data_IF_615007268859
#
_entry.id   IF_615007268859
#
_cell.length_a   1.000
_cell.length_b   1.000
_cell.length_c   1.000
_cell.angle_alpha   90.00
_cell.angle_beta   90.00
_cell.angle_gamma   90.00
#
_symmetry.space_group_name_H-M   'P 1'
#
loop_
_entity.id
_entity.type
_entity.pdbx_description
1 polymer ?
#
# COMPACT_ATOMS: atom_id res chain seq x y z
N UNK A 1 -31.73 -0.51 -0.88
CA UNK A 1 -30.60 -0.74 -1.82
C UNK A 1 -29.48 -1.51 -0.97
N UNK A 2 -29.84 -2.76 -0.60
CA UNK A 2 -28.81 -3.61 0.20
C UNK A 2 -28.69 -4.58 -0.05
N UNK A 3 -28.69 -5.27 -1.24
CA UNK A 3 -28.73 -6.72 -1.75
C UNK A 3 -28.24 -6.87 -2.85
N UNK A 4 -27.59 -6.10 -3.40
CA UNK A 4 -26.13 -6.06 -4.35
C UNK A 4 -24.47 -6.41 -3.93
N UNK A 5 -24.25 -5.73 -2.67
CA UNK A 5 -23.18 -6.20 -1.97
C UNK A 5 -23.41 -7.79 -1.22
N UNK A 6 -24.60 -8.13 -1.08
CA UNK A 6 -24.23 -9.77 -0.19
C UNK A 6 -23.80 -10.55 -1.31
N UNK A 7 -24.38 -10.73 -2.56
CA UNK A 7 -23.81 -11.72 -3.65
C UNK A 7 -22.59 -12.18 -3.90
N UNK A 8 -21.54 -10.63 -4.04
CA UNK A 8 -20.54 -10.86 -4.59
C UNK A 8 -19.46 -11.69 -3.80
N UNK A 9 -19.81 -11.40 -1.77
CA UNK A 9 -19.41 -12.19 -1.31
C UNK A 9 -19.51 -12.88 -0.49
N UNK A 10 -21.08 -13.58 -0.91
CA UNK A 10 -21.93 -14.93 -0.30
C UNK A 10 -21.34 -15.99 -1.35
N UNK A 11 -20.62 -15.32 -3.10
CA UNK A 11 -20.35 -16.00 -4.17
C UNK A 11 -19.38 -16.87 -3.97
N UNK A 12 -17.90 -16.15 -3.67
CA UNK A 12 -16.62 -16.50 -3.13
C UNK A 12 -16.63 -17.58 -1.87
N UNK A 13 -17.28 -17.26 -0.80
CA UNK A 13 -17.71 -18.52 0.26
C UNK A 13 -18.28 -19.63 -0.16
N UNK A 14 -19.23 -20.09 -0.85
CA UNK A 14 -20.29 -20.70 -0.93
C UNK A 14 -19.21 -22.18 -2.19
N UNK A 15 -18.88 -21.86 -3.16
CA UNK A 15 -18.14 -22.91 -3.88
C UNK A 15 -17.15 -23.09 -4.30
N UNK A 16 -16.13 -22.44 -3.56
CA UNK A 16 -14.40 -22.72 -3.62
C UNK A 16 -14.15 -21.58 -4.83
N UNK A 17 -14.31 -20.46 -5.06
CA UNK A 17 -13.50 -19.88 -6.11
C UNK A 17 -12.10 -19.94 -5.69
N UNK A 18 -11.57 -19.60 -7.07
CA UNK A 18 -10.06 -19.87 -6.40
C UNK A 18 -9.46 -18.57 -6.81
N UNK A 19 -9.02 -17.93 -5.63
CA UNK A 19 -8.30 -16.79 -5.89
C UNK A 19 -7.35 -16.46 -6.70
N UNK A 20 -6.31 -17.69 -7.02
CA UNK A 20 -5.21 -17.40 -8.23
C UNK A 20 -6.19 -17.75 -9.51
N UNK A 21 -7.38 -18.00 -9.57
CA UNK A 21 -7.62 -18.36 -10.68
C UNK A 21 -7.11 -17.22 -12.02
N UNK A 22 -6.98 -17.26 -12.74
CA UNK A 22 -6.23 -16.14 -13.88
C UNK A 22 -7.32 -16.81 -15.40
N UNK A 23 -7.59 -15.69 -15.82
CA UNK A 23 -8.38 -15.15 -17.09
C UNK A 23 -7.70 -15.77 -18.01
N UNK A 24 -7.83 -16.17 -19.33
CA UNK A 24 -7.31 -16.45 -20.79
C UNK A 24 -6.35 -15.25 -21.39
N UNK A 25 -6.67 -14.58 -20.57
CA UNK A 25 -6.24 -13.23 -21.28
C UNK A 25 -5.25 -12.86 -20.03
N UNK A 26 -5.14 -13.55 -18.79
CA UNK A 26 -4.05 -13.27 -17.76
C UNK A 26 -5.03 -12.57 -16.37
N UNK A 27 -5.82 -11.97 -16.40
CA UNK A 27 -6.87 -11.31 -15.59
C UNK A 27 -7.07 -11.50 -14.30
N UNK A 28 -6.30 -11.10 -13.07
CA UNK A 28 -6.59 -11.84 -12.00
C UNK A 28 -7.79 -11.20 -11.18
N UNK A 29 -8.13 -12.11 -9.81
CA UNK A 29 -9.58 -11.06 -8.80
C UNK A 29 -9.57 -9.27 -8.70
N UNK A 30 -8.05 -8.86 -9.09
CA UNK A 30 -7.41 -7.37 -8.51
C UNK A 30 -7.81 -6.87 -10.25
N UNK A 31 -8.03 -7.24 -11.56
CA UNK A 31 -7.99 -6.36 -12.76
C UNK A 31 -9.08 -5.52 -12.54
N UNK A 32 -10.49 -5.91 -12.13
CA UNK A 32 -11.40 -5.46 -12.01
C UNK A 32 -11.56 -4.19 -11.40
N UNK A 33 -10.47 -4.55 -9.70
CA UNK A 33 -10.66 -3.25 -9.23
C UNK A 33 -9.53 -2.39 -9.48
N UNK A 34 -8.61 -2.74 -10.32
CA UNK A 34 -7.43 -1.91 -10.75
C UNK A 34 -8.04 -0.90 -12.01
N UNK A 35 -8.92 -1.54 -12.75
CA UNK A 35 -9.81 -0.64 -14.05
C UNK A 35 -11.07 0.18 -13.17
N UNK A 36 -11.59 -0.14 -12.04
CA UNK A 36 -12.17 0.84 -12.04
C UNK A 36 -11.31 1.75 -10.77
N UNK A 37 -10.15 1.70 -9.94
CA UNK A 37 -9.54 2.67 -9.73
C UNK A 37 -9.28 3.93 -10.77
N UNK A 38 -8.80 3.56 -12.15
CA UNK A 38 -8.89 3.79 -13.21
C UNK A 38 -9.58 5.38 -13.17
N UNK A 39 -11.06 4.63 -13.38
CA UNK A 39 -12.01 5.36 -13.72
C UNK A 39 -12.49 6.97 -12.36
N UNK A 40 -11.96 6.53 -11.40
CA UNK A 40 -12.06 7.95 -10.48
C UNK A 40 -11.51 9.18 -10.79
N UNK A 41 -10.36 8.64 -12.05
CA UNK A 41 -9.14 9.96 -11.90
C UNK A 41 -10.26 10.98 -13.11
N UNK A 42 -10.68 12.18 -12.57
CA UNK A 42 -11.21 13.08 -12.91
C UNK A 42 -12.94 12.89 -13.27
N UNK A 43 -12.97 11.64 -12.59
CA UNK A 43 -14.38 11.49 -12.71
C UNK A 43 -15.69 12.29 -11.19
N UNK A 44 -16.73 11.94 -11.82
CA UNK A 44 -17.32 12.58 -10.26
C UNK A 44 -17.21 12.00 -8.74
N UNK A 45 -16.55 13.26 -7.54
CA UNK A 45 -16.41 13.09 -6.68
C UNK A 45 -17.35 12.02 -5.75
N UNK A 46 -18.75 11.79 -5.74
CA UNK A 46 -19.38 11.26 -5.20
C UNK A 46 -19.01 9.64 -5.49
N UNK A 47 -19.04 9.85 -6.90
CA UNK A 47 -19.05 8.49 -7.86
C UNK A 47 -17.66 7.64 -7.28
N UNK A 48 -16.79 8.89 -7.70
CA UNK A 48 -15.43 8.48 -6.62
C UNK A 48 -15.31 7.57 -5.49
N UNK A 49 -16.23 8.81 -4.31
CA UNK A 49 -15.82 7.96 -2.77
C UNK A 49 -16.77 6.46 -3.11
N UNK A 50 -17.56 6.53 -3.87
CA UNK A 50 -18.24 4.82 -3.83
C UNK A 50 -17.34 3.92 -4.51
N UNK A 51 -16.92 4.31 -5.57
CA UNK A 51 -16.08 3.52 -6.14
C UNK A 51 -14.84 2.72 -4.95
N UNK A 52 -14.20 4.01 -4.51
CA UNK A 52 -12.97 3.81 -3.82
C UNK A 52 -13.45 2.55 -2.59
N UNK A 53 -14.55 3.26 -1.69
CA UNK A 53 -15.63 2.17 -0.65
C UNK A 53 -15.65 0.97 -1.46
N UNK A 54 -16.04 0.72 -2.59
CA UNK A 54 -16.60 -0.56 -3.28
C UNK A 54 -15.18 -1.11 -2.84
N UNK A 55 -13.96 -0.98 -4.03
CA UNK A 55 -12.78 -1.34 -3.93
C UNK A 55 -11.96 -1.98 -2.83
N UNK A 56 -12.42 -0.78 -1.64
CA UNK A 56 -11.64 -1.33 -0.37
C UNK A 56 -12.38 -2.81 0.10
N UNK A 57 -13.61 -2.81 -0.19
CA UNK A 57 -14.11 -3.47 0.79
C UNK A 57 -14.08 -5.10 -0.10
N UNK A 58 -14.09 -5.11 -1.50
CA UNK A 58 -13.28 -6.22 -2.25
C UNK A 58 -12.00 -6.84 -2.13
N UNK A 59 -11.17 -5.65 -1.84
CA UNK A 59 -10.05 -5.91 -1.66
C UNK A 59 -9.65 -6.41 -0.15
N UNK A 60 -10.20 -5.74 0.97
CA UNK A 60 -10.44 -6.50 2.16
C UNK A 60 -11.15 -8.30 2.14
N UNK A 61 -11.79 -8.21 1.45
CA UNK A 61 -12.24 -9.72 1.44
C UNK A 61 -10.91 -11.35 0.61
N UNK A 62 -10.63 -10.19 -0.68
CA UNK A 62 -9.77 -11.16 -1.37
C UNK A 62 -8.79 -11.49 -0.73
N UNK A 63 -7.99 -10.29 0.02
CA UNK A 63 -6.94 -11.16 1.03
C UNK A 63 -7.47 -11.70 2.08
N UNK A 64 -8.46 -11.87 2.70
CA UNK A 64 -8.97 -12.56 3.37
C UNK A 64 -9.11 -13.97 3.30
N UNK A 65 -8.71 -14.08 1.79
CA UNK A 65 -9.13 -15.35 1.30
C UNK A 65 -7.83 -15.72 0.82
N UNK A 66 -6.92 -14.82 0.83
CA UNK A 66 -4.90 -15.00 0.64
C UNK A 66 -4.65 -14.84 -0.82
N UNK A 67 -5.79 -13.86 -1.48
CA UNK A 67 -4.93 -13.01 -2.53
C UNK A 67 -3.56 -12.30 -2.52
N UNK A 68 -3.12 -12.36 -3.10
CA UNK A 68 -1.54 -11.41 -3.20
C UNK A 68 -1.85 -10.19 -4.06
N UNK A 69 -2.31 -8.94 -2.91
CA UNK A 69 -2.80 -7.98 -4.75
C UNK A 69 -0.84 -7.28 -4.98
N UNK A 70 0.04 -7.64 -4.10
CA UNK A 70 1.44 -7.35 -5.12
C UNK A 70 1.84 -8.17 -6.26
N UNK A 71 1.43 -9.54 -6.66
CA UNK A 71 1.50 -10.56 -7.82
C UNK A 71 1.45 -9.80 -8.84
N UNK A 72 2.26 -10.05 -9.24
CA UNK A 72 2.45 -10.54 -11.11
C UNK A 72 2.36 -11.59 -12.00
N UNK A 73 1.89 -11.70 -13.14
CA UNK A 73 1.43 -11.02 -14.06
C UNK A 73 0.23 -10.38 -13.85
N UNK A 74 -0.25 -9.12 -14.76
CA UNK A 74 -1.40 -8.95 -15.09
C UNK A 74 -1.69 -7.11 -14.95
N UNK A 75 -0.27 -6.61 -16.11
CA UNK A 75 -0.29 -5.02 -16.58
C UNK A 75 0.25 -4.39 -15.32
N UNK A 76 -0.44 -4.59 -14.07
CA UNK A 76 -0.19 -4.04 -13.22
C UNK A 76 -0.54 -4.10 -11.68
N UNK A 77 0.37 -4.84 -10.75
CA UNK A 77 -0.44 -5.46 -9.62
C UNK A 77 -0.89 -4.08 -8.82
N UNK A 78 -2.20 -4.65 -7.69
CA UNK A 78 -2.95 -3.73 -7.41
C UNK A 78 -2.33 -2.57 -6.22
N UNK A 79 -1.36 -3.11 -5.39
CA UNK A 79 -0.23 -2.31 -4.77
C UNK A 79 0.32 -1.63 -5.53
N UNK A 80 1.15 -1.73 -6.94
CA UNK A 80 1.79 -1.12 -7.38
C UNK A 80 0.85 0.17 -7.84
N UNK A 81 -0.55 0.05 -8.64
CA UNK A 81 -1.54 1.11 -9.01
C UNK A 81 -1.12 2.13 -7.63
N UNK A 82 -1.62 1.58 -6.74
CA UNK A 82 -1.62 2.22 -5.37
C UNK A 82 -0.80 2.82 -4.94
N UNK A 83 0.45 2.89 -5.22
CA UNK A 83 1.77 3.37 -4.99
C UNK A 83 1.55 4.35 -6.36
N UNK A 84 1.42 4.34 -7.24
CA UNK A 84 1.44 5.20 -8.14
C UNK A 84 0.56 6.56 -8.35
N UNK A 85 -0.77 5.91 -7.71
CA UNK A 85 -1.36 6.91 -8.08
C UNK A 85 -2.11 7.06 -5.60
N UNK A 86 -0.54 7.08 -5.53
CA UNK A 86 -1.26 7.16 -3.60
C UNK A 86 -1.61 7.90 -3.06
N UNK A 87 -1.73 9.41 -3.69
CA UNK A 87 -2.41 10.32 -3.30
C UNK A 87 -3.77 9.96 -3.09
N UNK A 88 -4.68 9.41 -4.12
CA UNK A 88 -6.03 9.14 -4.66
C UNK A 88 -6.32 8.07 -4.10
N UNK A 89 -5.82 7.03 -3.88
CA UNK A 89 -5.72 5.75 -3.53
C UNK A 89 -5.46 5.62 -1.74
N UNK A 90 -5.01 6.80 -1.43
CA UNK A 90 -4.18 6.44 0.10
C UNK A 90 -4.85 5.41 1.02
N UNK A 91 -6.38 5.59 1.19
CA UNK A 91 -6.58 4.71 2.10
C UNK A 91 -6.76 3.30 2.09
N UNK A 92 -6.80 3.00 0.69
CA UNK A 92 -6.63 1.71 0.04
C UNK A 92 -5.11 1.21 0.35
N UNK A 93 -4.09 1.72 -0.10
CA UNK A 93 -2.89 2.01 -0.33
C UNK A 93 -2.46 1.53 1.54
N UNK A 94 -2.85 2.54 2.36
CA UNK A 94 -2.22 2.23 3.79
C UNK A 94 -2.89 0.90 4.60
N UNK A 95 -4.26 0.79 3.68
CA UNK A 95 -4.62 -1.07 4.01
C UNK A 95 -3.72 -1.83 3.33
N UNK A 96 -3.68 -1.91 2.60
CA UNK A 96 -2.22 -2.48 1.54
C UNK A 96 -0.59 -2.56 3.03
N UNK A 97 -0.36 -2.15 2.79
CA UNK A 97 0.60 -2.20 3.15
C UNK A 97 0.43 -2.55 5.14
N UNK A 98 -0.24 -1.95 5.98
CA UNK A 98 -0.55 -2.34 7.07
C UNK A 98 -1.10 -3.97 7.19
N UNK A 99 -1.79 -4.87 6.03
CA UNK A 99 -2.31 -5.88 6.16
C UNK A 99 -1.03 -6.80 5.89
N UNK A 100 0.47 -6.01 5.54
CA UNK A 100 0.99 -6.76 5.18
C UNK A 100 1.66 -7.28 3.88
N UNK A 101 0.66 -6.30 3.17
CA UNK A 101 1.53 -6.38 1.19
C UNK A 101 2.69 -6.12 1.07
N UNK A 102 3.31 -6.68 -0.05
CA UNK A 102 4.42 -6.33 -0.36
C UNK A 102 4.67 -5.15 -1.32
N UNK A 103 5.97 -4.24 -0.91
CA UNK A 103 5.47 -3.06 -1.87
C UNK A 103 6.71 -2.71 -2.77
N UNK A 104 7.07 -4.22 -2.83
CA UNK A 104 7.91 -4.35 -4.03
C UNK A 104 7.22 -5.76 -5.29
N UNK A 105 7.30 -5.82 -6.26
CA UNK A 105 6.79 -7.34 -6.67
C UNK A 105 7.52 -8.41 -6.07
N UNK A 106 6.41 -9.31 -5.45
CA UNK A 106 6.50 -10.17 -4.81
C UNK A 106 6.71 -11.75 -5.46
N UNK A 107 6.76 -11.32 -6.86
CA UNK A 107 7.29 -12.69 -8.04
C UNK A 107 8.66 -12.33 -8.37
N UNK A 108 9.03 -11.08 -8.96
CA UNK A 108 10.19 -10.77 -9.73
C UNK A 108 11.00 -9.49 -8.82
N UNK A 109 10.75 -9.16 -7.50
CA UNK A 109 11.24 -8.31 -6.36
C UNK A 109 11.63 -7.47 -7.12
N UNK A 110 12.63 -6.80 -6.15
CA UNK A 110 12.40 -4.52 -6.79
C UNK A 110 13.25 -4.17 -8.13
N UNK A 111 13.37 -5.17 -8.97
CA UNK A 111 14.04 -5.42 -10.41
C UNK A 111 12.84 -5.03 -11.47
N UNK A 112 11.72 -5.68 -10.63
CA UNK A 112 10.60 -5.06 -11.68
C UNK A 112 10.05 -3.91 -11.60
N UNK A 113 9.19 -4.11 -9.99
CA UNK A 113 8.69 -2.41 -9.82
C UNK A 113 9.06 -2.47 -8.12
N UNK A 114 9.68 -1.36 -7.86
CA UNK A 114 9.68 -0.94 -6.37
C UNK A 114 8.96 0.27 -5.43
N UNK A 115 8.00 -0.26 -4.67
CA UNK A 115 7.81 0.95 -4.33
C UNK A 115 8.28 2.62 -3.51
N UNK A 116 9.69 2.53 -3.08
CA UNK A 116 10.33 3.21 -2.99
C UNK A 116 10.79 3.98 -4.04
N UNK A 117 11.38 3.59 -5.45
CA UNK A 117 10.88 4.44 -6.58
C UNK A 117 9.76 5.09 -6.89
N UNK A 118 9.18 4.18 -7.22
CA UNK A 118 7.74 5.02 -7.45
C UNK A 118 7.20 6.01 -6.50
N UNK A 119 7.87 6.26 -4.86
CA UNK A 119 6.81 7.24 -4.28
C UNK A 119 7.73 8.30 -4.27
N UNK A 120 9.24 8.36 -4.50
CA UNK A 120 9.86 9.61 -5.12
C UNK A 120 9.39 9.57 -6.57
N UNK A 121 9.60 8.95 -7.17
CA UNK A 121 9.19 9.89 -8.62
C UNK A 121 8.01 10.46 -8.60
N UNK A 122 6.90 10.06 -7.95
CA UNK A 122 5.77 10.72 -7.95
C UNK A 122 6.02 12.16 -7.03
N UNK A 123 6.54 11.70 -5.73
CA UNK A 123 6.92 13.41 -5.20
C UNK A 123 7.62 14.23 -5.82
N UNK A 124 8.71 13.73 -6.59
CA UNK A 124 9.33 14.64 -7.84
C UNK A 124 8.66 15.23 -9.08
N UNK A 125 7.64 14.49 -9.37
CA UNK A 125 7.23 14.98 -10.59
C UNK A 125 5.75 15.67 -9.88
N UNK A 126 4.90 15.59 -8.66
CA UNK A 126 3.89 16.09 -8.86
C UNK A 126 4.77 17.61 -7.62
N UNK A 127 5.58 17.68 -7.19
CA UNK A 127 5.96 18.70 -6.35
C UNK A 127 6.71 19.53 -6.92
N UNK A 128 7.43 19.37 -8.61
CA UNK A 128 8.11 20.10 -9.34
C UNK A 128 7.07 21.05 -10.14
N UNK A 129 6.08 20.99 -10.09
CA UNK A 129 4.54 21.63 -10.75
C UNK A 129 3.59 22.57 -9.90
N UNK A 130 3.36 22.23 -8.78
CA UNK A 130 3.05 22.70 -7.50
C UNK A 130 3.37 24.01 -6.17
N UNK A 131 2.71 24.57 -6.49
CA UNK A 131 3.24 26.73 -5.50
C UNK A 131 2.72 26.11 -4.76
N UNK A 132 1.48 25.29 -4.36
CA UNK A 132 0.02 25.17 -2.94
C UNK A 132 0.88 24.00 -2.19
N UNK A 133 1.12 25.09 -1.22
CA UNK A 133 1.66 24.48 -0.34
C UNK A 133 0.84 23.67 0.75
N UNK A 134 -0.47 23.82 0.78
CA UNK A 134 -1.26 23.24 1.26
C UNK A 134 -1.62 21.42 0.78
N UNK A 135 -1.16 21.54 -0.64
CA UNK A 135 -1.40 20.33 -1.60
C UNK A 135 0.15 19.50 -1.32
N UNK A 136 0.80 20.32 -1.38
CA UNK A 136 2.50 20.50 -1.02
C UNK A 136 2.32 19.42 0.41
N UNK A 137 1.76 20.09 1.05
CA UNK A 137 1.84 19.35 2.72
C UNK A 137 1.45 18.02 2.67
N UNK A 138 0.01 17.93 2.06
CA UNK A 138 -0.57 16.76 1.90
C UNK A 138 -0.09 15.29 1.69
N UNK A 139 0.76 15.92 0.01
CA UNK A 139 1.62 14.84 -0.41
C UNK A 139 2.68 14.52 0.33
N UNK A 140 2.98 15.60 1.07
CA UNK A 140 4.54 14.86 1.66
C UNK A 140 4.06 14.26 2.67
N UNK A 141 3.32 14.09 3.89
CA UNK A 141 2.62 13.49 4.76
C UNK A 141 2.37 12.41 4.37
N UNK A 142 1.52 12.27 3.51
CA UNK A 142 0.85 10.81 2.75
C UNK A 142 2.20 9.96 2.27
N UNK A 143 3.14 10.86 1.97
CA UNK A 143 4.32 9.44 1.15
C UNK A 143 5.58 9.36 2.24
N UNK A 144 5.31 10.29 3.47
CA UNK A 144 6.29 9.55 4.71
C UNK A 144 5.40 8.51 5.42
N UNK A 145 3.63 8.88 5.33
CA UNK A 145 3.47 7.39 6.35
C UNK A 145 3.63 5.91 5.24
N UNK A 146 3.76 6.20 3.95
CA UNK A 146 3.95 4.89 3.30
C UNK A 146 5.10 4.33 3.61
N UNK A 147 6.41 5.58 3.14
CA UNK A 147 7.51 5.11 3.59
C UNK A 147 7.47 4.31 4.78
N UNK A 148 7.27 5.16 6.03
CA UNK A 148 7.44 4.59 7.31
C UNK A 148 6.72 2.84 7.27
N UNK A 149 5.49 2.53 6.55
CA UNK A 149 4.57 1.70 6.65
C UNK A 149 5.56 0.45 5.56
N UNK A 150 6.04 1.03 4.89
CA UNK A 150 7.45 -0.02 3.87
C UNK A 150 8.46 -0.36 5.04
N UNK A 151 8.96 0.51 5.73
CA UNK A 151 10.35 0.12 6.19
C UNK A 151 9.47 -0.80 7.31
N UNK A 152 8.93 -0.50 8.21
CA UNK A 152 8.07 -1.15 9.30
C UNK A 152 7.53 -2.36 8.70
N UNK A 153 7.53 -2.79 7.50
CA UNK A 153 7.50 -3.86 7.32
C UNK A 153 8.68 -5.13 7.08
N UNK A 154 9.93 -4.58 6.74
CA UNK A 154 10.67 -4.97 6.10
C UNK A 154 12.13 -4.91 7.27
N UNK A 155 13.02 -6.01 7.56
CA UNK A 155 14.33 -6.43 8.59
C UNK A 155 15.51 -5.24 7.88
N UNK A 156 15.65 -5.03 6.33
CA UNK A 156 16.60 -4.06 6.15
C UNK A 156 15.78 -3.65 4.54
N UNK A 157 15.86 -2.27 4.92
CA UNK A 157 15.26 -1.58 3.46
C UNK A 157 16.29 -1.80 2.50
N UNK A 158 15.39 -2.33 1.15
CA UNK A 158 16.63 -2.65 0.13
C UNK A 158 16.19 -1.82 -1.04
N UNK A 159 17.07 -0.91 -1.41
CA UNK A 159 17.12 -0.02 -2.39
C UNK A 159 17.96 -0.65 -3.16
N UNK A 160 17.52 -0.48 -4.69
CA UNK A 160 18.68 -0.43 -5.34
C UNK A 160 19.60 0.21 -6.02
N UNK A 161 21.03 -0.02 -6.23
CA UNK A 161 22.00 0.23 -5.97
C UNK A 161 22.30 1.48 -6.90
N UNK A 162 21.42 1.57 -8.02
CA UNK A 162 21.41 3.12 -8.64
C UNK A 162 20.28 3.67 -8.47
N UNK A 163 19.73 3.72 -7.24
CA UNK A 163 18.94 4.60 -6.59
C UNK A 163 18.95 5.93 -6.70
N UNK A 164 18.69 6.92 -7.17
CA UNK A 164 18.91 8.27 -7.23
C UNK A 164 17.95 9.01 -7.26
N UNK A 165 17.53 10.15 -6.76
CA UNK A 165 16.31 10.76 -6.85
C UNK A 165 17.04 12.24 -7.75
N UNK A 166 16.19 12.53 -9.15
CA UNK A 166 16.52 13.57 -9.74
C UNK A 166 15.71 15.13 -8.60
N UNK A 167 16.21 15.34 -7.69
CA UNK A 167 15.72 16.25 -6.65
C UNK A 167 16.31 17.87 -7.67
N UNK A 168 16.27 17.90 -8.54
CA UNK A 168 16.67 19.38 -9.02
C UNK A 168 15.44 19.78 -9.36
N UNK A 169 14.32 19.25 -10.00
CA UNK A 169 13.39 19.65 -10.69
C UNK A 169 12.09 20.29 -9.34
N UNK A 170 13.05 20.06 -8.46
CA UNK A 170 12.21 20.15 -7.27
C UNK A 170 11.93 21.72 -6.17
N UNK A 171 11.80 22.67 -7.36
CA UNK A 171 11.99 24.44 -6.60
C UNK A 171 12.16 23.98 -5.18
N UNK A 172 10.74 23.77 -4.62
CA UNK A 172 10.39 24.04 -3.27
C UNK A 172 10.44 23.25 -2.06
N UNK A 173 10.33 22.29 -2.66
CA UNK A 173 10.20 21.03 -1.48
C UNK A 173 11.45 20.40 -1.35
N UNK A 174 12.59 20.43 -2.49
CA UNK A 174 13.64 19.77 -2.90
C UNK A 174 14.11 19.27 -1.66
N UNK A 175 14.35 20.27 -0.43
CA UNK A 175 15.27 19.77 0.94
C UNK A 175 14.92 18.66 1.52
N UNK A 176 12.95 18.95 2.10
CA UNK A 176 12.98 17.68 2.76
C UNK A 176 12.66 16.70 1.90
N UNK A 177 12.30 16.25 0.44
CA UNK A 177 12.53 15.18 -0.02
C UNK A 177 13.94 14.52 -0.47
N UNK A 178 14.63 15.46 -0.20
CA UNK A 178 16.34 14.81 -0.32
C UNK A 178 16.48 14.51 1.21
N UNK A 179 16.05 14.74 2.32
CA UNK A 179 15.72 14.88 3.76
C UNK A 179 15.25 13.11 4.14
N UNK A 180 14.08 13.14 3.34
CA UNK A 180 13.16 11.84 3.71
C UNK A 180 14.41 10.47 2.58
N UNK A 181 14.86 11.03 1.83
CA UNK A 181 15.57 10.25 0.91
C UNK A 181 17.08 9.84 1.93
N UNK A 182 17.44 10.80 2.03
CA UNK A 182 19.48 10.47 3.22
C UNK A 182 18.59 9.70 4.14
N UNK A 183 17.72 9.93 5.09
CA UNK A 183 17.34 9.03 6.13
C UNK A 183 16.84 7.75 5.70
N UNK A 184 16.22 7.38 4.45
CA UNK A 184 16.22 5.63 3.87
C UNK A 184 17.35 5.31 3.82
N UNK A 185 18.27 5.91 3.30
CA UNK A 185 19.57 5.33 2.68
C UNK A 185 20.12 4.85 3.79
N UNK A 186 20.12 5.71 4.95
CA UNK A 186 20.85 5.76 6.62
C UNK A 186 20.57 4.41 6.74
N UNK A 187 19.28 4.69 6.93
CA UNK A 187 18.33 2.83 7.43
C UNK A 187 19.13 1.63 6.52
N UNK A 188 19.68 1.35 5.79
CA UNK A 188 19.87 0.45 4.86
C UNK A 188 21.08 0.19 5.00
N UNK A 189 22.32 1.10 5.80
CA UNK A 189 23.39 1.03 6.51
C UNK A 189 23.55 0.94 8.16
N UNK A 190 22.31 1.10 8.69
CA UNK A 190 22.70 0.66 10.00
C UNK A 190 21.42 -0.36 10.25
N UNK A 191 22.10 -1.12 11.24
CA UNK A 191 21.03 -1.74 12.35
C UNK A 191 19.94 -1.21 12.36
N UNK A 192 18.66 -1.85 11.73
CA UNK A 192 17.38 -1.71 12.96
C UNK A 192 17.39 -2.67 14.67
N UNK A 193 16.77 -1.32 14.85
CA UNK A 193 16.51 -1.98 16.42
C UNK A 193 16.22 -3.47 16.73
N UNK A 194 16.76 -4.19 17.79
CA UNK A 194 15.86 -5.33 17.72
C UNK A 194 14.19 -5.50 18.03
N UNK A 195 13.42 -4.37 18.50
CA UNK A 195 12.17 -4.30 18.72
C UNK A 195 11.79 -3.60 17.33
N UNK A 196 12.13 -3.40 16.20
CA UNK A 196 11.70 -3.25 14.77
C UNK A 196 12.04 -5.20 14.41
N UNK A 197 12.84 -5.43 14.59
CA UNK A 197 13.19 -6.82 13.86
C UNK A 197 12.32 -8.00 14.28
N UNK A 198 12.07 -7.85 15.65
CA UNK A 198 11.23 -8.71 15.91
C UNK A 198 9.56 -8.77 15.63
N UNK A 199 9.40 -7.04 15.72
CA UNK A 199 7.94 -7.15 15.09
C UNK A 199 7.68 -7.68 13.78
N UNK A 200 8.89 -6.85 13.06
CA UNK A 200 8.51 -7.25 11.30
C UNK A 200 8.66 -9.32 11.36
N UNK A 201 9.54 -9.81 11.89
CA UNK A 201 9.63 -10.96 12.33
C UNK A 201 7.99 -12.18 12.52
N UNK A 202 7.30 -11.43 13.53
CA UNK A 202 6.72 -11.97 13.69
C UNK A 202 5.29 -11.59 13.08
N UNK A 203 5.24 -10.51 12.16
CA UNK A 203 4.31 -10.08 11.17
C UNK A 203 4.70 -11.11 9.90
N UNK A 204 5.58 -11.30 9.90
CA UNK A 204 5.83 -12.34 8.54
C UNK A 204 5.41 -13.81 9.05
N UNK A 205 5.41 -14.05 10.13
CA UNK A 205 5.12 -15.46 10.43
C UNK A 205 3.14 -15.35 10.06
N UNK A 206 2.76 -14.52 10.88
CA UNK A 206 1.32 -14.11 10.50
C UNK A 206 0.66 -14.41 9.24
N UNK A 207 1.58 -14.46 7.95
CA UNK A 207 0.83 -14.53 6.58
C UNK A 207 0.21 -15.81 6.55
N UNK A 208 -0.64 -16.38 5.32
CA UNK A 208 -0.77 -15.54 4.29
C UNK A 208 -1.79 -14.00 4.94
N UNK A 209 -2.37 -12.99 4.32
CA UNK A 209 -2.86 -11.73 5.07
C UNK A 209 -4.27 -12.20 5.09
N UNK A 210 -5.47 -11.01 5.82
CA UNK A 210 -4.78 -9.28 6.09
C UNK A 210 -3.82 -10.26 7.76
N UNK A 211 -2.99 -9.43 7.79
CA UNK A 211 -2.05 -10.02 8.82
C UNK A 211 -2.87 -9.42 10.21
N UNK A 212 -3.04 -7.35 10.23
CA UNK A 212 -4.14 -7.21 10.98
C UNK A 212 -4.96 -7.79 11.92
N UNK A 213 -6.00 -8.44 11.10
CA UNK A 213 -7.58 -9.10 11.24
C UNK A 213 -6.20 -10.51 12.19
N UNK A 214 -5.50 -11.04 11.97
CA UNK A 214 -4.70 -12.17 12.75
C UNK A 214 -4.18 -11.58 14.22
N UNK A 215 -3.63 -10.21 13.80
CA UNK A 215 -2.86 -9.89 15.02
C UNK A 215 -4.11 -9.42 16.33
N UNK A 216 -5.29 -8.77 15.96
CA UNK A 216 -6.32 -8.68 16.41
C UNK A 216 -6.63 -10.14 17.20
N UNK A 217 -7.05 -10.82 16.57
CA UNK A 217 -7.43 -12.25 16.79
C UNK A 217 -6.36 -13.44 18.46
N UNK A 218 -5.23 -12.86 18.26
CA UNK A 218 -3.89 -13.25 18.84
C UNK A 218 -4.38 -13.01 20.22
N UNK A 219 -4.40 -13.96 21.20
CA UNK A 219 -4.13 -14.38 22.78
C UNK A 219 -3.20 -13.00 23.44
N UNK A 220 -3.01 -12.23 23.13
CA UNK A 220 -2.10 -11.31 23.72
C UNK A 220 -2.56 -10.08 24.13
N UNK A 221 -1.68 -9.53 24.97
CA UNK A 221 -2.49 -8.39 25.64
C UNK A 221 -2.15 -7.03 24.97
N UNK A 222 -2.94 -6.15 25.10
CA UNK A 222 -3.36 -5.00 23.91
C UNK A 222 -2.34 -4.26 23.66
N UNK A 223 -1.75 -4.19 24.33
CA UNK A 223 -0.03 -3.34 24.30
C UNK A 223 0.72 -4.09 23.20
N UNK A 224 0.77 -5.61 23.53
CA UNK A 224 1.95 -5.84 22.36
C UNK A 224 1.11 -6.38 20.60
N UNK A 225 -0.62 -5.75 20.88
CA UNK A 225 -1.17 -6.11 19.68
C UNK A 225 -0.89 -4.84 18.74
N UNK A 226 -1.15 -3.56 19.74
CA UNK A 226 -0.29 -2.27 19.03
C UNK A 226 0.60 -2.22 18.75
N UNK A 227 1.73 -3.07 19.51
CA UNK A 227 3.29 -3.02 18.58
C UNK A 227 3.18 -3.56 17.18
N UNK A 228 2.22 -4.46 17.38
CA UNK A 228 2.28 -5.47 15.85
C UNK A 228 1.74 -5.04 14.90
N UNK A 229 0.62 -3.98 14.78
CA UNK A 229 -0.16 -3.09 14.38
C UNK A 229 1.07 -1.80 14.09
N UNK A 230 0.76 -1.77 12.89
CA UNK A 230 2.07 -0.37 12.27
C UNK A 230 0.81 0.96 12.38
N UNK A 231 0.47 0.94 13.54
CA UNK A 231 -0.56 2.03 13.88
C UNK A 231 -0.20 3.22 13.96
N UNK A 232 -0.07 4.41 13.08
CA UNK A 232 0.18 5.75 13.49
C UNK A 232 -1.15 6.07 14.24
N UNK A 233 -1.28 6.68 15.44
CA UNK A 233 -2.10 6.96 16.14
C UNK A 233 -3.17 8.34 15.46
N UNK A 234 -3.43 8.05 14.97
CA UNK A 234 -5.29 8.50 14.09
C UNK A 234 -5.92 7.34 13.77
N UNK A 235 -7.15 7.37 14.34
CA UNK A 235 -8.10 6.71 13.95
C UNK A 235 -8.86 7.83 13.17
N UNK A 236 -8.50 8.00 12.18
CA UNK A 236 -9.44 8.76 11.34
C UNK A 236 -10.75 7.89 10.78
N UNK A 237 -11.48 7.37 11.56
CA UNK A 237 -13.09 7.30 10.82
C UNK A 237 -14.10 7.69 9.97
N UNK A 238 -12.70 9.31 9.25
CA UNK A 238 -13.72 10.22 8.48
C UNK A 238 -13.28 9.52 7.43
N UNK A 239 -14.19 9.23 6.57
CA UNK A 239 -14.31 9.18 5.37
C UNK A 239 -14.17 7.66 4.53
N UNK A 240 -14.38 6.39 5.07
CA UNK A 240 -14.54 5.58 4.46
C UNK A 240 -16.05 5.17 3.33
#
# INVERSE_FOLDING_TARGET
>A
MSDNDQWLGAAVQRRGADVKATTKDGDTVFTCIIFLLGETVGGDKEEGRMINRFCFRVTQLLMAHGADPSECPAHESLTHICLKSFKLHFPLLRFLLESGASYNCSLHGPSCWSGFHIVFERLCSHLSSSEDDSFSADLLQKAETVLELMVASSQIPKLPSDFDINSTSCRFQGEKIKALFYSLKQLQHSPQALKHLCRVYIRQRLKPWPVDVKIKALPLPDRLKWYLLIDHGNSGEEDI
#
